data_IF_131450524316
#
_entry.id   IF_131450524316
#
_cell.length_a   1.000
_cell.length_b   1.000
_cell.length_c   1.000
_cell.angle_alpha   90.00
_cell.angle_beta   90.00
_cell.angle_gamma   90.00
#
_symmetry.space_group_name_H-M   'P 1'
#
loop_
_entity.id
_entity.type
_entity.pdbx_description
1 polymer ?
#
# COMPACT_ATOMS: atom_id res chain seq x y z
N UNK A 1 -10.88 9.67 0.09
CA UNK A 1 -10.14 8.21 -0.27
C UNK A 1 -9.98 6.75 0.52
N UNK A 2 -10.30 5.93 -0.15
CA UNK A 2 -10.53 4.81 0.10
C UNK A 2 -10.37 4.19 1.74
N UNK A 3 -10.89 3.92 2.63
CA UNK A 3 -10.78 3.29 3.67
C UNK A 3 -10.80 1.61 4.22
N UNK A 4 -10.66 1.19 4.53
CA UNK A 4 -10.67 -0.42 5.48
C UNK A 4 -11.10 -0.57 6.98
N UNK A 5 -12.29 -1.63 7.41
CA UNK A 5 -12.23 -1.89 8.40
C UNK A 5 -10.96 -2.40 9.27
N UNK A 6 -10.06 -3.11 8.62
CA UNK A 6 -8.97 -3.61 8.47
C UNK A 6 -7.59 -2.51 8.52
N UNK A 7 -7.19 -2.24 9.27
CA UNK A 7 -5.72 -1.55 8.25
C UNK A 7 -4.58 -2.21 9.18
N UNK A 8 -3.43 -2.01 8.08
CA UNK A 8 -1.89 -3.13 7.96
C UNK A 8 -1.34 -1.76 9.08
N UNK A 9 -1.36 -0.73 9.15
CA UNK A 9 -0.69 0.07 9.73
C UNK A 9 -1.13 1.87 9.91
N UNK A 10 -1.23 2.51 11.19
CA UNK A 10 -1.38 3.79 11.24
C UNK A 10 -3.43 3.94 10.14
N UNK A 11 -2.98 5.00 9.30
CA UNK A 11 -4.01 5.32 7.83
C UNK A 11 -3.68 4.32 6.92
N UNK A 12 -2.97 3.39 6.64
CA UNK A 12 -2.70 2.39 5.52
C UNK A 12 -3.85 0.93 5.76
N UNK A 13 -4.93 0.96 4.28
CA UNK A 13 -5.74 0.68 4.66
C UNK A 13 -5.24 -1.18 3.77
N UNK A 14 -5.79 -2.11 4.15
CA UNK A 14 -5.70 -3.27 3.58
C UNK A 14 -6.39 -3.60 2.05
N UNK A 15 -5.09 -3.01 1.10
CA UNK A 15 -5.48 -2.13 0.47
C UNK A 15 -5.88 -3.33 -0.73
N UNK A 16 -5.47 -4.68 -1.01
CA UNK A 16 -5.24 -5.67 -1.75
C UNK A 16 -7.18 -6.33 -1.46
N UNK A 17 -7.56 -6.03 -0.89
CA UNK A 17 -9.21 -6.09 -0.35
C UNK A 17 -10.43 -6.10 -1.20
N UNK A 18 -11.08 -6.98 -1.47
CA UNK A 18 -12.13 -6.12 -2.18
C UNK A 18 -13.53 -5.06 -1.47
N UNK A 19 -13.14 -5.01 -0.19
CA UNK A 19 -13.50 -3.58 0.25
C UNK A 19 -12.69 -2.19 -0.09
N UNK A 20 -11.74 -2.33 0.04
CA UNK A 20 -11.12 -1.25 -0.51
C UNK A 20 -11.20 -1.12 -1.64
N UNK A 21 -11.17 -1.92 -2.69
CA UNK A 21 -11.51 -1.62 -4.24
C UNK A 21 -13.29 -0.54 -3.87
N UNK A 22 -13.83 -1.72 -3.44
CA UNK A 22 -15.53 -1.25 -3.75
C UNK A 22 -15.69 -0.05 -2.81
N UNK A 23 -14.83 0.70 -2.14
CA UNK A 23 -14.78 2.24 -1.34
C UNK A 23 -13.86 2.60 -2.27
N UNK A 24 -12.89 2.25 -2.96
CA UNK A 24 -12.59 3.34 -4.26
C UNK A 24 -13.73 3.56 -5.35
N UNK A 25 -14.83 2.91 -5.59
CA UNK A 25 -15.57 2.79 -6.60
C UNK A 25 -16.71 3.64 -5.83
N UNK A 26 -16.90 3.89 -4.86
CA UNK A 26 -17.81 4.34 -3.83
C UNK A 26 -17.64 5.93 -3.66
N UNK A 27 -16.43 5.90 -3.44
CA UNK A 27 -15.79 7.49 -3.54
C UNK A 27 -15.39 8.55 -4.64
N UNK A 28 -15.00 7.38 -5.56
CA UNK A 28 -15.17 7.92 -7.05
C UNK A 28 -16.53 8.76 -7.61
N UNK A 29 -18.01 8.52 -7.40
CA UNK A 29 -18.92 8.60 -7.54
C UNK A 29 -19.43 10.00 -7.21
N UNK A 30 -19.05 10.50 -6.15
CA UNK A 30 -18.90 11.76 -5.61
C UNK A 30 -18.46 13.07 -6.88
N UNK A 31 -17.43 12.61 -7.61
CA UNK A 31 -16.99 13.22 -8.72
C UNK A 31 -17.86 13.67 -9.92
N UNK A 32 -18.63 12.68 -10.15
CA UNK A 32 -19.63 12.91 -11.31
C UNK A 32 -20.33 14.62 -10.86
N UNK A 33 -20.13 14.70 -10.14
CA UNK A 33 -21.55 16.23 -10.04
C UNK A 33 -20.72 17.56 -10.34
N UNK A 34 -18.94 16.82 -10.73
CA UNK A 34 -17.95 17.97 -11.11
C UNK A 34 -17.31 17.82 -12.42
N UNK A 35 -17.52 16.47 -12.99
CA UNK A 35 -16.89 16.03 -13.84
C UNK A 35 -16.89 16.64 -15.36
N UNK A 36 -17.58 17.79 -15.51
CA UNK A 36 -17.65 18.76 -16.51
C UNK A 36 -17.88 20.38 -15.70
N UNK A 37 -17.51 20.25 -14.21
CA UNK A 37 -17.07 21.92 -14.27
C UNK A 37 -15.90 22.58 -15.37
N UNK A 38 -16.01 23.36 -15.83
CA UNK A 38 -14.66 24.02 -16.40
C UNK A 38 -13.74 24.86 -15.47
N UNK A 39 -14.18 25.23 -14.30
CA UNK A 39 -13.24 25.72 -13.17
C UNK A 39 -12.85 25.16 -12.28
N UNK A 40 -12.83 23.69 -12.57
CA UNK A 40 -12.04 22.37 -11.22
C UNK A 40 -10.81 22.26 -12.76
N UNK A 41 -9.29 22.17 -11.90
CA UNK A 41 -8.53 22.05 -12.64
C UNK A 41 -8.13 20.28 -12.25
N UNK A 42 -8.83 19.88 -11.30
CA UNK A 42 -8.04 18.44 -10.98
C UNK A 42 -8.51 18.53 -9.52
N UNK A 43 -8.20 17.21 -8.82
CA UNK A 43 -8.56 16.85 -6.96
C UNK A 43 -7.54 15.67 -6.88
N UNK A 44 -7.04 15.70 -5.43
CA UNK A 44 -6.13 15.29 -4.67
C UNK A 44 -7.02 13.96 -3.86
N UNK A 45 -5.85 12.67 -4.20
CA UNK A 45 -6.63 11.74 -3.90
C UNK A 45 -6.73 11.55 -2.02
N UNK A 46 -5.74 12.42 -1.36
CA UNK A 46 -5.62 12.68 0.21
C UNK A 46 -4.55 13.60 0.20
N UNK A 47 -4.43 14.04 1.06
CA UNK A 47 -3.91 14.86 1.68
C UNK A 47 -2.70 14.30 3.17
N UNK A 48 -1.42 14.18 3.16
CA UNK A 48 -0.42 13.87 4.07
C UNK A 48 -1.08 12.53 4.60
N UNK A 49 -1.00 11.55 4.17
CA UNK A 49 -1.23 10.47 4.75
C UNK A 49 0.01 9.74 6.02
N UNK A 50 -0.35 9.30 7.32
CA UNK A 50 -0.19 9.46 8.51
C UNK A 50 0.95 8.37 8.65
N UNK A 51 0.53 7.68 7.88
CA UNK A 51 1.57 5.87 7.93
C UNK A 51 2.95 6.82 7.20
N UNK A 52 2.78 7.60 6.38
CA UNK A 52 4.13 8.50 5.51
C UNK A 52 5.42 8.75 6.82
N UNK A 53 4.47 9.61 7.71
CA UNK A 53 6.12 9.99 8.36
C UNK A 53 6.74 9.41 9.68
N UNK A 54 6.70 7.84 9.30
CA UNK A 54 7.82 7.34 9.44
C UNK A 54 9.50 7.05 8.84
N UNK A 55 10.49 6.76 9.46
CA UNK A 55 11.44 6.65 8.75
C UNK A 55 12.21 5.30 8.53
N UNK A 56 12.31 4.75 7.63
CA UNK A 56 13.17 3.45 6.88
C UNK A 56 11.73 2.79 7.26
N UNK A 57 10.72 2.80 6.38
CA UNK A 57 9.46 2.10 6.94
C UNK A 57 9.12 1.17 5.88
N UNK A 58 9.14 0.11 5.99
CA UNK A 58 9.14 -1.35 5.32
C UNK A 58 7.18 -1.73 5.84
N UNK A 59 6.67 -1.50 4.67
CA UNK A 59 5.17 -1.89 5.02
C UNK A 59 4.57 -3.14 5.03
N UNK A 60 5.69 -4.30 4.43
CA UNK A 60 5.00 -5.75 4.56
C UNK A 60 5.90 -5.55 5.89
N UNK A 61 7.09 -5.33 6.59
CA UNK A 61 7.11 -5.95 8.09
C UNK A 61 5.64 -5.52 9.04
N UNK A 62 5.15 -4.42 9.18
CA UNK A 62 3.97 -3.89 9.19
C UNK A 62 2.69 -5.07 9.58
N UNK A 63 2.78 -5.64 7.91
CA UNK A 63 1.56 -6.55 7.11
C UNK A 63 2.05 -7.68 8.25
N UNK A 64 3.39 -8.25 8.79
CA UNK A 64 3.56 -9.51 9.25
C UNK A 64 3.76 -9.21 11.20
N UNK A 65 3.93 -8.09 11.27
CA UNK A 65 3.85 -8.12 12.45
C UNK A 65 2.06 -7.60 13.47
N UNK A 66 1.30 -7.14 12.57
CA UNK A 66 -0.49 -6.93 12.59
C UNK A 66 -0.84 -8.20 13.18
N UNK A 67 -1.56 -8.23 14.19
CA UNK A 67 -2.01 -9.67 14.80
C UNK A 67 -3.51 -10.02 14.09
N UNK A 68 -3.89 -9.32 13.10
CA UNK A 68 -5.06 -9.45 12.05
C UNK A 68 -4.43 -9.97 11.28
N UNK A 69 -5.45 -11.26 10.37
CA UNK A 69 -5.69 -12.06 8.96
C UNK A 69 -6.27 -10.84 7.94
N UNK A 70 -5.19 -9.49 7.33
CA UNK A 70 -5.71 -8.92 6.19
C UNK A 70 -5.42 -10.11 5.18
N UNK A 71 -6.38 -9.49 4.34
CA UNK A 71 -5.91 -10.22 3.14
C UNK A 71 -4.46 -9.70 2.31
N UNK A 72 -3.90 -8.53 2.67
CA UNK A 72 -2.33 -7.99 2.12
C UNK A 72 -1.64 -8.97 2.97
N UNK A 73 -1.53 -9.67 4.46
CA UNK A 73 -0.99 -10.91 5.28
C UNK A 73 -1.32 -11.92 4.86
N UNK A 74 -2.17 -12.44 3.87
CA UNK A 74 -2.31 -13.60 3.26
C UNK A 74 -1.90 -13.74 2.21
N UNK A 75 -2.33 -12.89 1.46
CA UNK A 75 -1.30 -12.75 -0.03
C UNK A 75 0.23 -12.46 -0.16
N UNK A 76 1.00 -12.10 0.85
CA UNK A 76 2.09 -12.22 1.12
C UNK A 76 2.68 -13.29 2.14
N UNK A 77 1.99 -13.84 2.54
CA UNK A 77 2.10 -15.67 2.70
C UNK A 77 2.16 -16.20 1.30
N UNK A 78 0.65 -16.27 0.92
CA UNK A 78 0.84 -17.01 -0.64
C UNK A 78 1.97 -16.47 -1.75
N UNK A 79 2.47 -15.59 -1.83
CA UNK A 79 3.39 -14.90 -2.41
C UNK A 79 4.94 -15.74 -1.87
N UNK A 80 5.25 -16.15 -0.66
CA UNK A 80 6.56 -16.27 -0.14
C UNK A 80 6.10 -17.82 -0.14
N UNK A 81 5.04 -18.41 -0.28
CA UNK A 81 4.78 -19.96 -0.32
C UNK A 81 4.96 -20.25 -1.78
N UNK A 82 4.96 -19.58 -2.78
CA UNK A 82 4.95 -19.49 -3.87
C UNK A 82 6.39 -19.47 -4.58
N UNK A 83 7.07 -18.28 -3.89
CA UNK A 83 8.74 -17.88 -4.05
C UNK A 83 9.50 -19.16 -3.56
N UNK A 84 9.47 -19.93 -2.00
CA UNK A 84 9.81 -20.72 -1.73
C UNK A 84 9.85 -22.07 -1.67
N UNK A 85 8.48 -22.86 -2.06
CA UNK A 85 7.97 -23.92 -2.14
C UNK A 85 8.06 -24.54 -0.78
N UNK A 86 8.64 -24.54 0.11
CA UNK A 86 8.95 -25.29 1.71
C UNK A 86 9.43 -24.55 2.21
N UNK A 87 9.22 -24.11 3.65
CA UNK A 87 9.36 -23.81 4.59
C UNK A 87 11.24 -23.84 5.19
N UNK A 88 11.96 -24.59 5.06
CA UNK A 88 13.38 -24.99 4.80
C UNK A 88 13.46 -24.47 4.34
N UNK A 89 13.55 -24.29 2.86
CA UNK A 89 14.21 -23.27 1.83
C UNK A 89 13.89 -21.75 2.22
N UNK A 90 12.60 -21.04 2.89
CA UNK A 90 12.28 -20.31 3.35
C UNK A 90 13.15 -19.78 4.59
N UNK A 91 13.37 -20.50 5.57
CA UNK A 91 14.18 -20.69 6.73
C UNK A 91 15.61 -20.29 6.70
N UNK A 92 16.09 -21.19 5.87
CA UNK A 92 17.18 -20.98 5.08
C UNK A 92 17.54 -19.19 4.28
N UNK A 93 16.79 -19.00 3.63
CA UNK A 93 16.74 -17.73 3.09
C UNK A 93 16.86 -16.50 3.73
N UNK A 94 15.70 -16.52 4.96
CA UNK A 94 15.73 -15.73 5.74
C UNK A 94 16.39 -15.93 7.55
N UNK A 95 16.82 -16.85 7.57
CA UNK A 95 17.90 -17.05 8.50
C UNK A 95 16.82 -17.22 9.63
N UNK A 96 15.68 -17.78 9.48
CA UNK A 96 14.68 -18.04 10.30
C UNK A 96 14.23 -19.46 11.40
N UNK A 97 13.49 -19.91 12.32
CA UNK A 97 13.17 -21.49 11.80
C UNK A 97 11.97 -21.96 12.25
N UNK A 98 10.96 -21.17 11.45
CA UNK A 98 9.38 -21.70 11.22
C UNK A 98 9.37 -23.14 11.35
N UNK A 99 7.70 -23.65 11.97
CA UNK A 99 8.00 -25.02 11.94
C UNK A 99 7.26 -25.11 10.17
N UNK A 100 6.27 -24.19 9.91
CA UNK A 100 5.81 -24.37 8.76
C UNK A 100 5.13 -22.58 7.93
N UNK A 101 4.52 -22.65 7.07
CA UNK A 101 4.54 -21.07 6.57
C UNK A 101 3.49 -20.42 7.66
N UNK A 102 2.07 -21.53 8.69
CA UNK A 102 1.27 -20.77 9.37
C UNK A 102 1.70 -20.11 10.91
N UNK A 103 3.15 -20.64 10.58
CA UNK A 103 3.60 -19.63 11.82
C UNK A 103 4.11 -18.08 11.24
N UNK A 104 3.88 -17.75 9.83
CA UNK A 104 4.15 -16.06 9.34
C UNK A 104 2.48 -15.31 9.80
N UNK A 105 1.46 -16.26 9.90
CA UNK A 105 0.61 -15.57 10.85
C UNK A 105 0.56 -15.20 12.07
N UNK A 106 1.59 -15.51 12.37
CA UNK A 106 1.81 -14.79 14.50
C UNK A 106 2.52 -13.37 13.94
N UNK A 107 2.41 -12.42 14.72
CA UNK A 107 3.13 -11.39 14.68
C UNK A 107 4.59 -11.25 14.76
N UNK A 108 5.05 -10.94 13.39
CA UNK A 108 7.06 -11.04 13.39
C UNK A 108 7.40 -9.71 13.01
N UNK A 109 8.29 -9.35 14.00
CA UNK A 109 8.82 -7.72 14.13
C UNK A 109 10.09 -7.62 13.22
N UNK A 110 9.66 -6.98 12.03
CA UNK A 110 11.20 -6.31 11.83
C UNK A 110 11.61 -7.17 11.06
N UNK A 111 11.06 -8.24 10.28
CA UNK A 111 11.32 -9.23 9.17
C UNK A 111 11.97 -8.85 8.21
N UNK A 112 11.91 -7.72 7.58
CA UNK A 112 13.09 -7.33 6.61
C UNK A 112 14.53 -7.35 7.05
N UNK A 113 14.65 -7.10 8.47
CA UNK A 113 15.52 -7.16 9.24
C UNK A 113 16.64 -8.59 9.39
N UNK A 114 16.05 -9.58 8.99
CA UNK A 114 16.28 -10.52 9.23
C UNK A 114 17.63 -11.17 8.17
N UNK A 115 17.67 -11.32 6.95
CA UNK A 115 18.39 -11.30 6.20
C UNK A 115 18.07 -10.20 4.76
N UNK A 116 19.16 -9.99 3.67
CA UNK A 116 19.21 -9.68 2.35
C UNK A 116 17.68 -10.33 1.63
N UNK A 117 17.45 -11.72 1.72
CA UNK A 117 16.85 -11.96 1.09
C UNK A 117 15.18 -11.76 1.80
N UNK A 118 15.15 -11.61 2.88
CA UNK A 118 14.04 -11.35 3.67
C UNK A 118 13.74 -9.20 3.45
N UNK A 119 14.70 -8.64 3.49
CA UNK A 119 14.92 -7.39 3.34
C UNK A 119 13.97 -6.83 1.54
N UNK A 120 14.43 -8.00 0.61
CA UNK A 120 14.26 -7.92 -0.70
C UNK A 120 12.91 -7.86 -0.45
N UNK A 121 12.35 -9.20 -0.70
CA UNK A 121 10.96 -10.03 -0.52
C UNK A 121 9.62 -8.70 -0.03
N UNK A 122 10.04 -8.00 1.19
CA UNK A 122 9.36 -7.35 2.47
C UNK A 122 9.56 -6.19 1.20
N UNK A 123 10.68 -5.70 0.51
CA UNK A 123 10.77 -4.16 0.55
C UNK A 123 9.59 -4.53 -1.43
N UNK A 124 9.94 -5.51 -1.94
CA UNK A 124 8.86 -6.59 -3.13
C UNK A 124 7.44 -5.82 -2.92
N UNK A 125 7.44 -6.60 -2.04
CA UNK A 125 5.72 -6.73 -1.45
C UNK A 125 5.24 -5.49 -1.14
N UNK A 126 5.93 -4.62 -0.57
CA UNK A 126 5.72 -3.15 0.06
C UNK A 126 5.15 -2.33 -1.44
N UNK A 127 6.01 -2.60 -2.17
CA UNK A 127 5.80 -1.37 -3.20
C UNK A 127 4.43 -1.93 -4.17
N UNK A 128 4.34 -3.29 -3.98
CA UNK A 128 2.79 -3.89 -4.84
C UNK A 128 1.63 -3.11 -3.97
N UNK A 129 1.62 -3.10 -2.67
CA UNK A 129 0.54 -2.77 -2.02
C UNK A 129 0.97 -1.06 -2.25
N UNK A 130 1.99 -0.29 -2.14
CA UNK A 130 1.87 1.03 -2.63
C UNK A 130 1.25 1.16 -3.88
N UNK A 131 1.39 0.54 -4.65
CA UNK A 131 0.80 0.55 -6.38
C UNK A 131 -0.45 0.36 -6.15
N UNK A 132 -0.68 -0.44 -5.48
CA UNK A 132 -2.33 -1.11 -5.20
C UNK A 132 -3.13 0.49 -4.57
N UNK A 133 -2.38 0.84 -3.51
CA UNK A 133 -3.05 1.50 -3.05
C UNK A 133 -3.07 3.26 -3.48
N UNK A 134 -2.17 3.71 -4.77
CA UNK A 134 -2.60 4.70 -5.80
C UNK A 134 -3.29 4.43 -7.11
N UNK A 135 -2.68 3.29 -7.22
CA UNK A 135 -3.61 3.07 -8.70
C UNK A 135 -4.96 2.82 -8.61
N UNK A 136 -5.93 1.76 -7.48
CA UNK A 136 -7.22 1.09 -7.19
C UNK A 136 -7.79 2.64 -7.29
N UNK A 137 -7.47 3.19 -6.38
CA UNK A 137 -8.63 4.96 -6.88
C UNK A 137 -8.24 5.85 -7.89
N UNK A 138 -7.38 5.93 -8.09
CA UNK A 138 -6.63 6.41 -9.51
C UNK A 138 -7.32 5.98 -10.55
N UNK A 139 -7.53 5.02 -11.12
CA UNK A 139 -8.58 4.18 -11.76
C UNK A 139 -9.84 4.55 -11.86
N UNK A 140 -10.60 4.02 -10.35
CA UNK A 140 -11.85 4.46 -9.65
C UNK A 140 -12.61 5.69 -10.48
N UNK A 141 -12.03 6.66 -9.70
CA UNK A 141 -11.95 8.12 -10.24
C UNK A 141 -12.10 8.28 -11.68
N UNK A 142 -10.88 8.03 -12.67
CA UNK A 142 -10.62 8.58 -14.22
C UNK A 142 -11.82 7.69 -14.88
N UNK A 143 -12.07 6.43 -14.27
CA UNK A 143 -13.98 5.63 -14.99
C UNK A 143 -14.55 6.92 -14.78
N UNK A 144 -15.21 7.46 -13.77
CA UNK A 144 -15.96 8.31 -13.07
C UNK A 144 -15.68 10.33 -13.71
N UNK A 145 -14.78 10.33 -13.43
CA UNK A 145 -14.56 11.56 -14.23
C UNK A 145 -12.85 11.52 -15.03
N UNK A 146 -12.85 11.46 -16.50
CA UNK A 146 -11.90 11.54 -17.25
C UNK A 146 -11.58 12.92 -17.52
N UNK A 147 -11.82 13.80 -17.22
CA UNK A 147 -11.56 15.41 -17.44
C UNK A 147 -10.28 16.59 -16.72
N UNK A 148 -10.52 15.73 -15.50
CA UNK A 148 -9.96 16.25 -14.42
C UNK A 148 -8.92 15.72 -14.30
N UNK A 149 -7.73 16.16 -13.94
CA UNK A 149 -6.49 15.73 -13.63
C UNK A 149 -6.15 15.33 -11.74
N UNK A 150 -5.53 14.12 -11.71
CA UNK A 150 -5.40 13.50 -10.41
C UNK A 150 -4.01 14.36 -9.71
N UNK A 151 -3.71 15.62 -9.05
CA UNK A 151 -3.29 16.22 -8.62
C UNK A 151 -2.26 15.28 -7.64
N UNK A 152 -2.21 14.22 -7.55
CA UNK A 152 -1.69 13.87 -6.72
C UNK A 152 -1.86 13.26 -5.50
N UNK A 153 -1.38 12.57 -3.86
CA UNK A 153 -1.37 12.69 -2.51
C UNK A 153 -1.11 14.01 -1.30
N UNK A 154 -0.71 15.24 -1.67
CA UNK A 154 0.02 16.06 -1.35
C UNK A 154 1.15 15.56 -0.22
N UNK A 155 2.08 15.03 -0.79
CA UNK A 155 2.98 14.34 0.30
C UNK A 155 3.40 15.48 1.48
N UNK A 156 3.67 15.27 2.42
CA UNK A 156 4.52 16.26 3.20
C UNK A 156 5.49 15.50 3.52
N UNK A 157 5.87 14.26 3.96
CA UNK A 157 7.18 13.71 4.13
C UNK A 157 7.24 11.96 3.06
N UNK A 158 8.75 11.91 2.53
CA UNK A 158 8.77 10.93 2.06
C UNK A 158 10.37 11.04 2.09
N UNK A 159 10.56 9.57 3.44
CA UNK A 159 12.12 9.15 3.70
C UNK A 159 12.54 8.19 2.74
N UNK A 160 12.04 7.46 1.52
CA UNK A 160 12.34 6.65 0.69
C UNK A 160 11.68 6.90 -0.44
N UNK A 161 12.59 6.63 -1.96
CA UNK A 161 11.44 6.91 -2.92
C UNK A 161 10.54 6.07 -3.50
N UNK A 162 10.97 4.45 -2.46
CA UNK A 162 10.24 3.46 -2.66
C UNK A 162 8.50 3.76 -2.33
N UNK A 163 8.33 5.08 -1.21
CA UNK A 163 7.29 5.52 -0.72
C UNK A 163 6.37 6.19 -1.98
N UNK A 164 7.02 5.88 -2.66
CA UNK A 164 6.24 7.22 -3.89
C UNK A 164 5.69 6.47 -5.36
N UNK A 165 6.11 4.91 -4.77
CA UNK A 165 5.48 3.89 -5.84
C UNK A 165 3.95 4.13 -6.05
N UNK A 166 3.72 4.24 -7.57
CA UNK A 166 2.45 4.10 -7.70
C UNK A 166 1.86 5.73 -8.57
N UNK A 167 3.17 6.48 -8.50
CA UNK A 167 2.96 8.04 -8.72
C UNK A 167 2.72 8.05 -10.59
N UNK A 168 2.90 7.12 -11.18
CA UNK A 168 3.03 6.95 -12.72
C UNK A 168 1.57 7.26 -13.14
N UNK A 169 0.42 7.19 -11.94
CA UNK A 169 -1.44 7.24 -11.79
C UNK A 169 -1.08 8.97 -11.71
N UNK A 170 -0.85 9.87 -11.34
CA UNK A 170 -1.08 10.72 -11.21
C UNK A 170 -0.55 11.58 -12.21
N UNK A 171 -1.38 13.08 -13.00
CA UNK A 171 -1.62 13.35 -13.84
C UNK A 171 -0.39 14.88 -12.82
N UNK A 172 -0.17 14.86 -12.13
CA UNK A 172 0.68 16.09 -10.97
C UNK A 172 1.25 15.01 -9.51
N UNK A 173 2.60 15.16 -9.44
CA UNK A 173 3.39 14.88 -8.26
C UNK A 173 2.96 15.85 -7.67
N UNK A 174 2.23 16.07 -6.34
CA UNK A 174 2.37 16.68 -5.44
C UNK A 174 2.88 17.00 -3.92
N UNK A 175 3.58 17.94 -3.72
CA UNK A 175 4.89 17.98 -2.28
C UNK A 175 4.01 18.95 -1.24
N UNK A 176 3.42 19.15 0.04
CA UNK A 176 3.45 20.30 0.92
C UNK A 176 4.77 20.66 1.44
N UNK A 177 4.99 21.97 0.78
CA UNK A 177 6.41 22.58 1.46
C UNK A 177 6.19 23.29 2.78
N UNK A 178 6.50 23.40 3.94
CA UNK A 178 6.16 24.36 4.55
C UNK A 178 7.43 24.90 4.95
N UNK A 179 7.63 26.22 4.95
CA UNK A 179 8.83 27.33 5.15
C UNK A 179 9.00 27.77 7.07
#
# INVERSE_FOLDING_TARGET
FPETKKKIFRDFPDVLSDEYKENAKNNAKALAARKNDPMMIGYFLRNEPSWAFVDNLVLADEVLYNPERTVCKEKLIAALKEKYQTVEALNTAWNTKFNDFDDLYQPIRDASAKSDAAKEDQKTFSKEMLRAYVEIPSKACREVDPNHMILGMRWAWISDPDLATGWENFDVFSINCYA
#
